data_IF_530233459167
#
_entry.id   IF_530233459167
#
_cell.length_a   1.000
_cell.length_b   1.000
_cell.length_c   1.000
_cell.angle_alpha   90.00
_cell.angle_beta   90.00
_cell.angle_gamma   90.00
#
_symmetry.space_group_name_H-M   'P 1'
#
loop_
_entity.id
_entity.type
_entity.pdbx_description
1 polymer ?
#
# COMPACT_ATOMS: atom_id res chain seq x y z
N UNK A 1 -53.56 14.78 11.08
CA UNK A 1 -52.05 13.97 10.90
C UNK A 1 -51.63 14.33 9.25
N UNK A 2 -51.03 15.63 9.11
CA UNK A 2 -51.06 16.21 7.62
C UNK A 2 -50.30 14.97 7.03
N UNK A 3 -50.31 14.58 5.95
CA UNK A 3 -49.82 13.89 4.64
C UNK A 3 -48.36 14.25 4.33
N UNK A 4 -47.72 15.45 4.11
CA UNK A 4 -46.99 15.81 4.41
C UNK A 4 -45.86 15.82 5.84
N UNK A 5 -46.48 14.98 7.18
CA UNK A 5 -45.80 14.81 8.65
C UNK A 5 -45.26 13.58 8.19
N UNK A 6 -46.01 12.98 7.46
CA UNK A 6 -45.27 11.24 7.04
C UNK A 6 -44.33 11.27 6.08
N UNK A 7 -45.05 12.11 4.74
CA UNK A 7 -43.50 12.20 3.38
C UNK A 7 -42.38 13.03 4.45
N UNK A 8 -42.67 14.01 5.10
CA UNK A 8 -41.35 14.78 5.89
C UNK A 8 -40.32 13.84 7.34
N UNK A 9 -41.22 12.68 7.65
CA UNK A 9 -40.49 11.60 8.41
C UNK A 9 -40.06 10.26 7.89
N UNK A 10 -40.24 10.35 6.38
CA UNK A 10 -39.88 9.21 5.25
C UNK A 10 -38.94 9.96 4.23
N UNK A 11 -38.62 10.84 4.47
CA UNK A 11 -37.22 11.49 3.68
C UNK A 11 -36.11 11.71 4.64
N UNK A 12 -36.40 12.19 6.24
CA UNK A 12 -35.07 12.20 6.95
C UNK A 12 -34.98 10.59 7.64
N UNK A 13 -35.71 9.73 7.48
CA UNK A 13 -35.13 8.01 7.54
C UNK A 13 -33.92 7.58 6.61
N UNK A 14 -34.03 8.26 5.37
CA UNK A 14 -33.17 7.96 4.20
C UNK A 14 -31.53 8.35 4.36
N UNK A 15 -31.50 8.88 5.38
CA UNK A 15 -30.38 9.96 4.81
C UNK A 15 -29.20 9.58 6.20
N UNK A 16 -29.62 8.07 7.06
CA UNK A 16 -28.56 7.37 7.77
C UNK A 16 -27.88 6.01 6.91
N UNK A 17 -27.41 6.11 5.63
CA UNK A 17 -26.30 4.92 5.35
C UNK A 17 -25.05 5.62 4.95
N UNK A 18 -24.29 6.17 5.99
CA UNK A 18 -22.96 6.78 5.76
C UNK A 18 -21.82 5.40 5.85
N UNK A 19 -22.05 4.31 5.33
CA UNK A 19 -20.83 3.54 4.96
C UNK A 19 -19.58 3.67 5.46
N UNK A 20 -19.32 3.48 6.65
CA UNK A 20 -17.91 3.38 6.65
C UNK A 20 -16.75 2.75 6.18
N UNK A 21 -16.39 2.94 5.46
CA UNK A 21 -15.47 2.16 4.77
C UNK A 21 -14.16 2.02 5.37
N UNK A 22 -14.26 1.19 6.49
CA UNK A 22 -13.25 0.74 7.06
C UNK A 22 -11.86 0.09 6.34
N UNK A 23 -11.07 0.61 5.99
CA UNK A 23 -9.96 0.15 5.14
C UNK A 23 -9.73 -1.47 6.11
N UNK A 24 -10.10 -2.18 5.39
CA UNK A 24 -9.67 -3.59 5.36
C UNK A 24 -8.27 -4.15 5.66
N UNK A 25 -7.85 -4.44 6.78
CA UNK A 25 -7.04 -5.23 7.18
C UNK A 25 -6.58 -6.51 6.24
N UNK A 26 -5.27 -6.41 5.46
CA UNK A 26 -5.27 -7.57 4.55
C UNK A 26 -4.85 -8.74 5.07
N UNK A 27 -5.67 -10.14 5.08
CA UNK A 27 -5.66 -11.62 5.32
C UNK A 27 -4.27 -11.93 5.41
N UNK A 28 -3.08 -11.42 4.80
CA UNK A 28 -2.04 -11.90 4.91
C UNK A 28 -1.35 -10.71 4.41
N UNK A 29 -0.73 -9.88 4.89
CA UNK A 29 0.59 -8.91 4.90
C UNK A 29 1.52 -9.18 4.47
N UNK A 30 2.06 -10.80 3.95
CA UNK A 30 3.35 -11.14 3.82
C UNK A 30 4.47 -11.11 5.36
N UNK A 31 5.37 -11.50 4.64
CA UNK A 31 6.64 -11.08 6.01
C UNK A 31 7.26 -9.68 6.21
N UNK A 32 7.50 -10.06 7.50
CA UNK A 32 7.72 -8.33 8.29
C UNK A 32 9.02 -7.75 7.53
N UNK A 33 9.96 -8.31 7.14
CA UNK A 33 10.97 -8.40 6.76
C UNK A 33 11.44 -9.59 5.52
N UNK A 34 11.84 -8.98 4.47
CA UNK A 34 12.01 -9.62 2.94
C UNK A 34 13.82 -9.28 2.88
N UNK A 35 14.49 -10.37 3.09
CA UNK A 35 15.92 -10.33 2.47
C UNK A 35 15.94 -10.50 0.97
N UNK A 36 16.56 -9.37 0.11
CA UNK A 36 16.53 -9.03 -1.34
C UNK A 36 17.64 -8.96 -1.51
N UNK A 37 18.09 -10.00 -2.71
CA UNK A 37 19.54 -10.44 -3.42
C UNK A 37 19.63 -9.45 -4.02
N UNK A 38 20.48 -8.31 -4.62
CA UNK A 38 20.87 -7.33 -5.14
C UNK A 38 22.14 -8.18 -6.00
N UNK A 39 22.37 -8.36 -6.53
CA UNK A 39 23.79 -9.09 -7.18
C UNK A 39 25.20 -9.81 -5.95
N UNK A 40 25.69 -9.32 -5.60
CA UNK A 40 26.40 -9.66 -4.39
C UNK A 40 25.87 -9.20 -2.94
N UNK A 41 25.36 -8.16 -3.06
CA UNK A 41 24.94 -7.69 -1.74
C UNK A 41 23.20 -7.92 -0.79
N UNK A 42 22.85 -8.45 0.00
CA UNK A 42 21.35 -8.24 0.52
C UNK A 42 20.94 -7.30 1.16
N UNK A 43 19.78 -7.07 0.69
CA UNK A 43 19.23 -5.47 1.92
C UNK A 43 18.04 -6.07 2.58
N UNK A 44 17.89 -6.06 3.21
CA UNK A 44 17.08 -5.84 4.66
C UNK A 44 15.63 -4.89 4.07
N UNK A 45 14.76 -5.44 3.17
CA UNK A 45 13.40 -4.62 2.87
C UNK A 45 12.07 -4.68 4.16
N UNK A 46 11.84 -4.06 4.67
CA UNK A 46 11.37 -3.78 5.29
C UNK A 46 9.57 -3.45 5.45
N UNK A 47 8.96 -4.79 4.62
CA UNK A 47 7.93 -4.97 3.67
C UNK A 47 6.80 -4.34 4.46
N UNK A 48 6.26 -4.57 5.99
CA UNK A 48 5.48 -3.99 6.43
C UNK A 48 5.74 -2.75 6.75
N UNK A 49 6.70 -1.78 6.65
CA UNK A 49 6.96 -0.35 6.70
C UNK A 49 6.07 0.18 5.67
N UNK A 50 6.22 -0.42 4.58
CA UNK A 50 5.88 0.12 3.23
C UNK A 50 4.57 0.14 2.78
N UNK A 51 3.90 -0.89 3.86
CA UNK A 51 2.55 -1.26 3.50
C UNK A 51 2.12 -0.36 4.73
N UNK A 52 2.38 0.19 5.44
CA UNK A 52 1.99 1.24 6.65
C UNK A 52 2.01 2.21 5.72
N UNK A 53 2.86 2.78 4.83
CA UNK A 53 3.16 4.33 3.72
C UNK A 53 2.49 3.97 3.17
N UNK A 54 2.25 2.68 2.11
CA UNK A 54 1.81 2.88 1.54
C UNK A 54 -0.16 2.93 1.73
N UNK A 55 -0.31 2.55 2.91
CA UNK A 55 -2.00 2.53 3.40
C UNK A 55 -2.44 1.43 2.73
N UNK A 56 -1.68 0.62 2.59
CA UNK A 56 -2.18 -1.26 2.22
C UNK A 56 -2.60 -1.31 1.03
N UNK A 57 -2.05 -0.11 0.08
CA UNK A 57 -1.82 0.22 -1.25
C UNK A 57 -1.43 -0.99 -1.97
N UNK A 58 -1.53 -2.29 -1.67
CA UNK A 58 -0.63 -3.60 -2.40
C UNK A 58 0.02 -3.65 -3.72
N UNK A 59 -0.72 -3.25 -4.56
CA UNK A 59 -0.41 -2.58 -5.95
C UNK A 59 0.34 -1.87 -6.44
N UNK A 60 1.14 -0.65 -5.30
CA UNK A 60 2.04 -0.16 -5.79
C UNK A 60 3.39 -0.26 -6.04
N UNK A 61 3.49 -2.06 -5.60
CA UNK A 61 4.79 -2.76 -5.92
C UNK A 61 3.92 -4.11 -6.50
N UNK A 62 3.08 -4.73 -6.00
CA UNK A 62 2.05 -6.18 -6.67
C UNK A 62 1.54 -5.68 -7.46
N UNK A 63 1.64 -6.89 -8.53
CA UNK A 63 0.33 -7.28 -9.60
C UNK A 63 -0.77 -7.73 -8.91
N UNK A 64 -1.75 -7.69 -9.52
CA UNK A 64 -3.05 -7.91 -8.28
C UNK A 64 -3.54 -9.33 -8.50
N UNK A 65 -2.61 -10.69 -8.81
CA UNK A 65 -2.68 -11.43 -8.92
C UNK A 65 -1.88 -12.62 -7.90
N UNK A 66 -0.48 -12.13 -7.40
CA UNK A 66 0.18 -12.52 -7.29
C UNK A 66 1.37 -12.05 -6.12
N UNK A 67 1.29 -12.16 -4.71
CA UNK A 67 2.44 -11.53 -3.96
C UNK A 67 3.34 -11.66 -4.31
N UNK A 68 4.16 -12.33 -5.23
CA UNK A 68 5.29 -12.49 -5.87
C UNK A 68 5.78 -11.79 -7.12
N UNK A 69 6.39 -10.31 -7.17
CA UNK A 69 6.63 -9.27 -8.14
C UNK A 69 7.48 -10.91 -9.13
N UNK A 70 7.24 -10.45 -10.61
CA UNK A 70 7.71 -11.53 -11.59
C UNK A 70 8.51 -10.79 -12.17
N UNK A 71 9.52 -11.31 -12.34
CA UNK A 71 10.92 -10.97 -13.05
C UNK A 71 11.96 -10.31 -12.04
N UNK A 72 11.85 -10.47 -11.04
CA UNK A 72 12.88 -9.68 -9.57
C UNK A 72 14.58 -9.41 -10.07
N UNK A 73 14.86 -8.51 -10.39
CA UNK A 73 16.20 -8.13 -10.69
C UNK A 73 16.25 -6.59 -10.75
N UNK A 74 17.55 -6.33 -10.68
CA UNK A 74 18.14 -5.10 -10.83
C UNK A 74 17.35 -3.55 -10.95
N UNK A 75 17.21 -4.12 -12.36
CA UNK A 75 16.61 -3.02 -13.25
C UNK A 75 14.53 -3.30 -12.86
N UNK A 76 14.13 -3.84 -11.98
CA UNK A 76 12.76 -3.65 -11.66
C UNK A 76 12.76 -3.16 -10.06
N UNK A 77 13.89 -3.80 -9.58
CA UNK A 77 14.09 -3.30 -8.22
C UNK A 77 14.23 -1.74 -8.12
N UNK A 78 15.03 -1.33 -8.73
CA UNK A 78 15.41 0.57 -9.25
C UNK A 78 13.80 1.07 -9.82
N UNK A 79 13.43 0.31 -10.30
CA UNK A 79 11.98 1.06 -11.10
C UNK A 79 11.08 1.22 -10.04
N UNK A 80 10.77 0.16 -9.04
CA UNK A 80 9.81 0.51 -7.30
C UNK A 80 10.61 1.07 -7.03
N UNK A 81 11.44 1.19 -6.34
CA UNK A 81 11.88 1.86 -5.22
C UNK A 81 12.04 3.08 -5.37
N UNK A 82 13.05 3.94 -6.45
CA UNK A 82 13.60 4.89 -6.59
C UNK A 82 12.69 6.04 -6.68
N UNK A 83 11.90 5.74 -7.65
CA UNK A 83 11.24 6.63 -8.09
C UNK A 83 9.95 7.71 -7.13
N UNK A 84 9.14 6.30 -6.35
CA UNK A 84 8.83 6.38 -4.91
C UNK A 84 9.53 7.37 -3.74
N UNK A 85 10.93 6.87 -3.51
CA UNK A 85 11.91 7.61 -2.25
C UNK A 85 12.48 8.46 -3.19
N UNK A 86 11.76 9.17 -4.31
CA UNK A 86 12.77 10.53 -4.81
C UNK A 86 11.70 11.57 -5.01
N UNK A 87 9.94 10.60 -5.35
CA UNK A 87 9.15 11.71 -5.69
C UNK A 87 8.32 12.28 -3.91
N UNK A 88 8.55 11.44 -2.77
CA UNK A 88 8.12 12.04 -2.05
C UNK A 88 9.03 12.41 -0.82
N UNK A 89 10.21 12.81 -1.07
CA UNK A 89 11.80 12.92 -1.11
C UNK A 89 12.21 11.90 0.74
N UNK A 90 11.51 10.64 0.32
CA UNK A 90 11.09 10.03 1.51
C UNK A 90 11.95 8.23 1.06
N UNK A 91 13.34 8.26 1.97
CA UNK A 91 13.96 6.93 1.64
C UNK A 91 15.01 7.36 0.58
N UNK A 92 15.79 6.19 0.48
CA UNK A 92 17.81 6.05 -0.33
C UNK A 92 16.88 6.25 -1.66
N UNK A 93 18.02 7.21 -2.34
CA UNK A 93 17.92 6.98 -3.75
C UNK A 93 19.54 6.87 -4.50
N UNK A 94 20.29 6.77 -3.33
CA UNK A 94 21.38 6.92 -4.09
C UNK A 94 22.27 5.15 -3.86
N UNK A 95 23.02 4.22 -4.40
CA UNK A 95 23.35 3.53 -5.01
C UNK A 95 23.89 2.75 -3.13
N UNK A 96 24.79 3.29 -2.39
CA UNK A 96 25.04 3.03 -0.76
C UNK A 96 24.20 2.97 0.24
N UNK A 97 23.22 4.43 -0.20
CA UNK A 97 21.75 4.60 0.19
C UNK A 97 20.55 3.32 0.63
N UNK A 98 20.82 2.38 -0.02
CA UNK A 98 20.47 1.34 -0.18
C UNK A 98 21.04 -0.06 0.20
N UNK A 99 22.14 0.13 -0.72
CA UNK A 99 23.12 -1.08 -0.43
C UNK A 99 24.43 -0.95 0.63
N UNK A 100 23.70 -0.91 1.61
CA UNK A 100 24.85 -0.56 3.10
C UNK A 100 25.83 -2.13 3.06
N UNK A 101 26.84 -1.75 2.92
CA UNK A 101 27.83 -2.91 3.45
C UNK A 101 27.52 -3.34 4.87
#
# INVERSE_FOLDING_TARGET
MSRYLFVLLALILSFVFTATVMAAKPENPGPKIIKLKMGKETIQFTHHKHQKVTNNQCWECHDKKSGKISNWNEATAHKICIPCHDLNEKGPVSCKGCHKK
#
